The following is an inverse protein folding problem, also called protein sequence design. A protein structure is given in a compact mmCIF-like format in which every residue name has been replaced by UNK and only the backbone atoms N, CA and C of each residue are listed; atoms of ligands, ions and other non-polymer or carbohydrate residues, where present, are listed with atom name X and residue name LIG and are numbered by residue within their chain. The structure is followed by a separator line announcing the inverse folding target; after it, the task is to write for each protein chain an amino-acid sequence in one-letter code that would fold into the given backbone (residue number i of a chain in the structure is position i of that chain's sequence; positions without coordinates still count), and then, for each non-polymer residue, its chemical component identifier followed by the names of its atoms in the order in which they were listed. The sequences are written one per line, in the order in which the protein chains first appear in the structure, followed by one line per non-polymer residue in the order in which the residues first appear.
data_IF_550726536770
#
_entry.id   IF_550726536770
#
_cell.length_a   1.000
_cell.length_b   1.000
_cell.length_c   1.000
_cell.angle_alpha   90.00
_cell.angle_beta   90.00
_cell.angle_gamma   90.00
#
_symmetry.space_group_name_H-M   'P 1'
#
loop_
_entity.id
_entity.type
_entity.pdbx_description
1 polymer ?
#
# COMPACT_ATOMS: atom_id res chain seq x y z
N UNK A 1 12.53 -7.81 46.62
CA UNK A 1 11.00 -8.49 46.60
C UNK A 1 10.16 -7.02 45.82
N UNK A 2 10.25 -5.90 46.07
CA UNK A 2 9.68 -4.75 45.27
C UNK A 2 10.31 -4.67 44.28
N UNK A 3 11.43 -4.36 43.63
CA UNK A 3 12.01 -4.10 42.57
C UNK A 3 11.76 -5.33 41.68
N UNK A 4 11.74 -6.69 41.92
CA UNK A 4 11.01 -7.60 41.08
C UNK A 4 9.52 -7.32 40.81
N UNK A 5 8.58 -6.78 41.25
CA UNK A 5 7.26 -6.83 41.07
C UNK A 5 7.24 -5.54 40.22
N UNK A 6 7.93 -4.54 40.10
CA UNK A 6 8.14 -2.81 39.74
C UNK A 6 8.66 -3.77 38.04
N UNK A 7 9.50 -4.63 38.15
CA UNK A 7 10.38 -5.05 36.50
C UNK A 7 9.40 -6.02 35.98
N UNK A 8 8.20 -6.93 36.62
CA UNK A 8 7.29 -7.53 36.02
C UNK A 8 5.98 -6.86 35.52
N UNK A 9 5.86 -5.33 36.04
CA UNK A 9 5.00 -4.74 35.46
C UNK A 9 5.33 -3.62 33.92
N UNK A 10 6.47 -3.77 34.19
CA UNK A 10 6.73 -2.95 32.91
C UNK A 10 6.59 -3.79 31.66
N UNK A 11 7.08 -5.27 32.24
CA UNK A 11 6.95 -6.16 30.75
C UNK A 11 5.82 -6.38 30.50
N UNK A 12 4.66 -6.27 31.17
CA UNK A 12 3.23 -6.26 30.89
C UNK A 12 2.58 -5.77 30.30
N UNK A 13 3.15 -3.91 29.78
CA UNK A 13 2.20 -3.30 28.69
C UNK A 13 2.41 -3.56 27.79
N UNK A 14 1.32 -3.95 26.81
CA UNK A 14 1.15 -4.00 25.46
C UNK A 14 1.67 -3.05 24.38
N UNK A 15 2.93 -3.08 23.83
CA UNK A 15 3.10 -1.85 22.97
C UNK A 15 1.93 -1.85 21.41
N UNK A 16 0.78 -0.83 21.54
CA UNK A 16 0.33 -1.17 20.11
C UNK A 16 1.62 -0.53 18.97
N UNK A 17 2.08 -1.61 18.82
CA UNK A 17 2.78 -1.67 17.28
C UNK A 17 1.45 -1.22 16.23
N UNK A 18 1.25 -0.20 15.43
CA UNK A 18 0.75 -0.21 14.23
C UNK A 18 1.45 -0.93 12.84
N UNK A 19 1.25 -1.89 12.24
CA UNK A 19 2.28 -1.96 11.38
C UNK A 19 1.82 -1.18 10.20
N UNK A 20 3.72 -1.34 9.44
CA UNK A 20 2.60 -0.64 8.24
C UNK A 20 3.51 -0.99 7.03
N UNK A 21 2.46 -1.07 5.86
CA UNK A 21 3.03 -1.64 4.28
C UNK A 21 2.93 -0.72 3.46
N UNK A 22 3.30 -1.01 2.40
CA UNK A 22 3.85 0.19 1.24
C UNK A 22 2.81 -0.71 -0.37
N UNK A 23 2.36 0.98 -0.42
CA UNK A 23 1.63 0.66 -1.81
C UNK A 23 2.54 0.59 -2.75
N UNK A 24 2.42 0.42 -3.80
CA UNK A 24 3.28 0.32 -5.28
C UNK A 24 2.13 1.15 -6.42
N UNK A 25 2.08 1.85 -7.50
CA UNK A 25 1.56 1.67 -8.44
C UNK A 25 2.21 1.66 -9.65
N UNK A 26 2.10 1.02 -10.56
CA UNK A 26 2.70 0.39 -11.92
C UNK A 26 1.74 0.49 -13.55
N UNK A 27 2.90 0.98 -13.90
CA UNK A 27 2.30 0.86 -15.12
C UNK A 27 2.79 -0.25 -15.98
N UNK A 28 1.65 -1.56 -16.03
CA UNK A 28 2.21 -2.82 -16.53
C UNK A 28 2.29 -3.27 -18.23
N UNK A 29 3.12 -3.74 -19.50
CA UNK A 29 3.39 -3.77 -20.54
C UNK A 29 3.76 -5.00 -20.47
N UNK A 30 3.32 -5.94 -21.52
CA UNK A 30 3.72 -6.86 -22.16
C UNK A 30 4.96 -7.07 -22.62
N UNK A 31 5.65 -8.08 -22.76
CA UNK A 31 7.50 -7.98 -23.00
C UNK A 31 6.74 -8.84 -24.64
N UNK A 32 5.82 -9.51 -24.86
CA UNK A 32 5.90 -10.89 -25.34
C UNK A 32 5.56 -9.97 -27.33
N UNK A 33 6.46 -10.17 -28.16
CA UNK A 33 6.16 -9.92 -29.83
C UNK A 33 4.96 -10.61 -29.97
N UNK A 34 3.67 -10.09 -30.66
CA UNK A 34 2.83 -11.06 -31.58
C UNK A 34 1.45 -10.20 -31.42
N UNK A 35 0.81 -10.55 -32.11
CA UNK A 35 -0.58 -9.82 -32.16
C UNK A 35 -1.41 -9.63 -30.90
N UNK A 36 -1.35 -10.58 -29.68
CA UNK A 36 -1.56 -10.82 -28.44
C UNK A 36 -0.66 -9.89 -27.73
N UNK A 37 -0.76 -8.60 -28.15
CA UNK A 37 -0.08 -7.43 -26.77
C UNK A 37 -1.06 -7.26 -25.93
N UNK A 38 -0.83 -7.40 -24.88
CA UNK A 38 -1.81 -6.91 -24.14
C UNK A 38 -1.35 -5.01 -23.69
N UNK A 39 -2.43 -4.45 -23.89
CA UNK A 39 -2.32 -3.00 -23.80
C UNK A 39 -1.96 -2.78 -22.35
N UNK A 40 -0.52 -1.12 -22.44
CA UNK A 40 -0.32 -1.27 -21.14
C UNK A 40 -1.78 -0.61 -20.18
N UNK A 41 -1.09 -1.78 -18.88
CA UNK A 41 -2.43 -0.85 -18.27
C UNK A 41 -1.84 -0.58 -16.89
N UNK A 42 -2.90 0.57 -15.88
CA UNK A 42 -2.24 0.41 -14.28
C UNK A 42 -2.87 -0.19 -13.36
N UNK A 43 -1.68 -0.58 -12.60
CA UNK A 43 -2.19 -1.89 -11.61
C UNK A 43 -0.90 -1.08 -10.06
N UNK A 44 -2.17 -1.78 -9.24
CA UNK A 44 -1.51 -1.05 -7.64
C UNK A 44 -1.90 -2.67 -7.28
N UNK A 45 -0.15 -3.10 -6.49
CA UNK A 45 -0.09 -3.87 -5.47
C UNK A 45 0.89 -3.53 -4.56
N UNK A 46 0.79 -4.10 -3.65
CA UNK A 46 1.69 -4.13 -2.23
C UNK A 46 2.90 -5.08 -2.66
N UNK A 47 2.87 -5.55 -3.40
CA UNK A 47 4.55 -6.32 -4.06
C UNK A 47 5.15 -5.11 -4.19
N UNK A 48 6.58 -5.14 -3.66
CA UNK A 48 7.39 -4.14 -4.47
C UNK A 48 8.28 -4.26 -6.23
N UNK A 49 8.81 -3.75 -6.89
CA UNK A 49 9.13 -4.12 -8.05
C UNK A 49 10.28 -5.03 -8.55
N UNK A 50 10.78 -6.20 -7.28
CA UNK A 50 11.53 -7.18 -7.48
C UNK A 50 10.50 -8.43 -7.13
N UNK A 51 10.08 -7.97 -6.09
CA UNK A 51 8.86 -8.85 -6.09
C UNK A 51 7.57 -9.34 -6.93
N UNK A 52 6.81 -8.13 -7.68
CA UNK A 52 5.77 -7.77 -8.70
C UNK A 52 6.22 -8.54 -9.63
N UNK A 53 7.36 -8.90 -10.51
CA UNK A 53 8.21 -8.79 -11.64
C UNK A 53 8.16 -10.48 -11.57
N UNK A 54 8.82 -10.98 -10.60
CA UNK A 54 8.78 -12.45 -9.77
C UNK A 54 7.95 -13.12 -9.81
N UNK A 55 6.96 -12.77 -9.46
CA UNK A 55 5.44 -13.19 -8.93
C UNK A 55 4.69 -13.09 -10.67
N UNK A 56 4.45 -12.06 -11.30
CA UNK A 56 4.01 -12.39 -12.83
C UNK A 56 5.22 -12.54 -13.93
N UNK A 57 5.77 -13.88 -13.76
CA UNK A 57 6.94 -14.32 -14.87
C UNK A 57 8.04 -13.32 -15.50
N UNK A 58 8.74 -12.79 -14.41
CA UNK A 58 9.77 -11.91 -14.42
C UNK A 58 9.94 -11.00 -15.53
N UNK A 59 10.87 -10.19 -15.45
CA UNK A 59 11.58 -9.27 -17.12
C UNK A 59 11.22 -9.95 -18.03
N UNK A 60 11.48 -11.58 -18.64
CA UNK A 60 11.54 -11.98 -19.77
C UNK A 60 9.84 -11.71 -19.71
N UNK A 61 8.76 -11.93 -19.33
CA UNK A 61 7.27 -11.84 -19.55
C UNK A 61 6.66 -10.36 -19.38
N UNK A 62 7.05 -9.40 -18.32
CA UNK A 62 6.37 -8.15 -18.43
C UNK A 62 7.58 -7.32 -18.18
N UNK A 63 7.57 -5.82 -18.84
CA UNK A 63 8.19 -4.83 -18.12
C UNK A 63 6.85 -3.99 -16.90
N UNK A 64 7.72 -3.57 -16.03
CA UNK A 64 6.97 -2.63 -15.42
C UNK A 64 7.70 -1.06 -15.34
N UNK A 65 6.81 -0.08 -15.15
CA UNK A 65 7.06 1.26 -14.55
C UNK A 65 6.62 1.68 -13.61
N UNK A 66 7.49 1.85 -12.26
CA UNK A 66 6.91 2.71 -11.33
C UNK A 66 6.78 3.85 -11.01
N UNK A 67 4.83 4.04 -11.47
CA UNK A 67 4.41 5.65 -11.09
C UNK A 67 4.34 6.29 -10.05
N UNK A 68 4.07 5.31 -9.04
CA UNK A 68 4.34 6.52 -7.45
C UNK A 68 4.17 4.91 -6.62
N UNK A 69 4.95 5.77 -5.18
CA UNK A 69 4.47 4.51 -3.94
C UNK A 69 3.89 5.16 -2.97
N UNK A 70 3.40 4.85 -1.69
CA UNK A 70 2.95 5.24 -0.66
C UNK A 70 3.10 4.08 0.75
N UNK A 71 3.37 4.73 1.55
CA UNK A 71 3.05 4.07 2.94
C UNK A 71 1.75 4.29 3.17
N UNK A 72 1.22 3.11 3.86
CA UNK A 72 -0.32 2.76 4.70
C UNK A 72 0.17 1.96 6.49
N UNK A 73 -1.28 2.58 6.96
CA UNK A 73 -0.81 2.06 8.53
C UNK A 73 -1.86 0.96 8.28
N UNK A 74 -1.34 -0.22 9.03
CA UNK A 74 -2.37 -1.18 9.49
C UNK A 74 -1.68 -2.90 7.98
N UNK A 75 -3.00 -3.37 7.22
CA UNK A 75 -2.32 -4.02 6.30
C UNK A 75 -3.36 -4.79 6.21
N UNK A 76 -3.27 -4.89 4.39
CA UNK A 76 -4.37 -5.60 3.73
C UNK A 76 -4.61 -6.74 3.84
N UNK A 77 -4.71 -7.68 4.67
CA UNK A 77 -5.02 -9.09 4.90
C UNK A 77 -6.62 -8.61 5.41
N UNK A 78 -6.94 -9.82 4.96
CA UNK A 78 -8.94 -10.01 4.67
C UNK A 78 -9.56 -8.98 4.06
N UNK A 79 -9.23 -9.09 2.64
CA UNK A 79 -9.81 -8.11 1.65
C UNK A 79 -9.88 -6.96 1.75
N UNK A 80 -9.17 -6.16 2.95
CA UNK A 80 -8.84 -4.59 3.02
C UNK A 80 -8.68 -3.67 1.67
N UNK A 81 -9.02 -2.81 1.28
CA UNK A 81 -8.46 -2.36 0.25
C UNK A 81 -7.56 -1.59 0.99
N UNK A 82 -6.63 -0.99 -0.20
CA UNK A 82 -5.96 -0.01 -0.12
C UNK A 82 -5.85 1.49 0.41
N UNK A 83 -5.13 1.37 1.21
CA UNK A 83 -5.04 2.81 1.89
C UNK A 83 -5.38 3.78 0.33
N UNK A 84 -6.00 4.98 0.88
CA UNK A 84 -5.37 6.23 -0.68
C UNK A 84 -4.48 6.72 -0.58
N UNK A 85 -3.84 7.00 -1.72
CA UNK A 85 -2.52 7.84 -1.90
C UNK A 85 -2.47 8.97 -1.44
N UNK A 86 -1.55 10.06 -1.83
CA UNK A 86 -1.25 11.28 -1.25
C UNK A 86 -2.28 12.26 -1.79
N UNK A 87 -2.64 12.09 -2.79
CA UNK A 87 -3.40 12.87 -4.09
C UNK A 87 -5.03 12.57 -3.91
N UNK A 88 -5.29 11.50 -3.34
CA UNK A 88 -6.42 10.83 -3.13
C UNK A 88 -7.06 11.53 -2.17
N UNK A 89 -6.05 11.11 -1.04
CA UNK A 89 -6.49 11.97 -0.10
C UNK A 89 -6.01 13.59 0.50
N UNK A 90 -5.99 14.05 -0.47
CA UNK A 90 -5.61 15.88 -0.17
C UNK A 90 -7.54 16.53 -0.56
N UNK A 91 -7.81 15.18 -2.04
CA UNK A 91 -8.61 15.52 -2.70
C UNK A 91 -10.00 15.14 -2.03
N UNK A 92 -9.97 13.99 -1.11
CA UNK A 92 -10.83 13.52 -0.01
C UNK A 92 -11.18 14.74 1.00
N UNK A 93 -9.75 15.62 1.36
CA UNK A 93 -10.19 16.16 2.52
C UNK A 93 -10.53 17.00 1.99
N UNK A 94 -10.68 17.80 0.85
CA UNK A 94 -11.38 19.23 0.65
C UNK A 94 -12.55 19.02 0.49
N UNK A 95 -13.27 17.88 -0.26
CA UNK A 95 -14.84 17.50 0.09
C UNK A 95 -15.19 17.49 0.76
N UNK A 96 -14.36 17.04 2.14
CA UNK A 96 -15.11 17.00 3.47
C UNK A 96 -15.52 18.16 3.82
N UNK A 97 -14.31 19.01 3.91
CA UNK A 97 -14.41 20.05 4.54
C UNK A 97 -15.54 21.42 3.38
N UNK A 98 -15.47 21.15 3.09
CA UNK A 98 -17.09 21.74 1.45
C UNK A 98 -17.76 21.30 1.76
N UNK A 99 -18.32 19.72 2.34
CA UNK A 99 -19.60 19.64 2.68
C UNK A 99 -19.60 20.05 4.31
N UNK A 100 -18.99 20.24 4.96
CA UNK A 100 -18.98 20.57 6.20
C UNK A 100 -19.53 22.37 6.24
N UNK A 101 -18.86 22.76 5.10
CA UNK A 101 -19.35 24.55 5.44
C UNK A 101 -21.23 24.34 4.50
N UNK A 102 -21.48 23.45 3.92
CA UNK A 102 -22.64 23.45 3.04
C UNK A 102 -23.72 23.20 4.11
N UNK A 103 -23.25 22.39 5.56
CA UNK A 103 -24.45 22.21 6.64
C UNK A 103 -24.31 23.25 7.39
N UNK A 104 -23.68 24.18 7.55
CA UNK A 104 -24.04 25.45 8.45
C UNK A 104 -24.68 26.63 8.58
#
# INVERSE_FOLDING_TARGET
MKTLRVLLILLLTPLSLMAEYRVYQYQVMSRFPGEYQAKPHIVTSTLDPVSYLSYHGGETSIAIDLMRSWTCQGHTGGMKDYCLGPAERSIAQEKEMASAEVKK
#
